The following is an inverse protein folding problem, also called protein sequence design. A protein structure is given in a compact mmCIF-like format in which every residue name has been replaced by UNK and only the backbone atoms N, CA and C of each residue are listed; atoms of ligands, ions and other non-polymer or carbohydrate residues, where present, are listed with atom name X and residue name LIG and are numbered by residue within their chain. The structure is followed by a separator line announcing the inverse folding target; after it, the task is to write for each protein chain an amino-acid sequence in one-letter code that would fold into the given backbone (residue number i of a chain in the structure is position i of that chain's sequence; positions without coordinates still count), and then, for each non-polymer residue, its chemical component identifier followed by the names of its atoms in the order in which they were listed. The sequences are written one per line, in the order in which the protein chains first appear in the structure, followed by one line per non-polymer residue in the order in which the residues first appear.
data_IF_499473912044
#
_entry.id   IF_499473912044
#
_cell.length_a   1.000
_cell.length_b   1.000
_cell.length_c   1.000
_cell.angle_alpha   90.00
_cell.angle_beta   90.00
_cell.angle_gamma   90.00
#
_symmetry.space_group_name_H-M   'P 1'
#
loop_
_entity.id
_entity.type
_entity.pdbx_description
1 polymer ?
#
# COMPACT_ATOMS: atom_id res chain seq x y z
N UNK A 1 4.57 -14.63 33.56
CA UNK A 1 3.80 -14.67 32.13
C UNK A 1 4.40 -14.18 31.25
N UNK A 2 4.81 -14.91 30.33
CA UNK A 2 5.63 -14.70 29.34
C UNK A 2 5.07 -13.94 28.26
N UNK A 3 5.02 -13.13 27.28
CA UNK A 3 4.41 -12.25 26.27
C UNK A 3 5.29 -13.45 24.96
N UNK A 4 3.88 -13.71 23.98
CA UNK A 4 4.55 -14.38 22.89
C UNK A 4 5.47 -13.39 21.97
N UNK A 5 6.57 -13.68 21.35
CA UNK A 5 7.06 -12.76 20.38
C UNK A 5 7.25 -13.73 18.98
N UNK A 6 6.56 -13.11 18.06
CA UNK A 6 7.42 -14.02 16.48
C UNK A 6 8.86 -14.47 16.68
N UNK A 7 9.27 -15.65 15.77
CA UNK A 7 10.28 -15.83 15.52
C UNK A 7 9.99 -15.67 13.70
N UNK A 8 11.18 -14.85 13.40
CA UNK A 8 10.73 -14.69 11.41
C UNK A 8 11.20 -16.09 10.53
N UNK A 9 11.08 -17.26 11.13
CA UNK A 9 11.14 -18.03 10.38
C UNK A 9 9.96 -18.60 10.60
N UNK A 10 9.54 -18.60 11.35
CA UNK A 10 7.61 -19.05 12.06
C UNK A 10 6.52 -18.56 11.70
N UNK A 11 6.58 -17.46 10.89
CA UNK A 11 5.81 -16.56 10.49
C UNK A 11 5.09 -16.87 9.06
N UNK A 12 4.11 -16.92 8.91
CA UNK A 12 2.87 -17.46 7.71
C UNK A 12 2.86 -15.88 7.02
N UNK A 13 3.07 -15.84 5.73
CA UNK A 13 2.79 -14.84 5.15
C UNK A 13 1.19 -15.62 4.11
N UNK A 14 0.06 -14.69 3.76
CA UNK A 14 -0.83 -15.45 2.94
C UNK A 14 -1.00 -14.15 2.12
N UNK A 15 -1.11 -14.45 0.89
CA UNK A 15 -1.77 -13.53 -0.38
C UNK A 15 -3.14 -13.21 -0.46
N UNK A 16 -3.17 -11.52 -0.29
CA UNK A 16 -4.48 -10.83 -0.30
C UNK A 16 -4.45 -10.14 -1.47
N UNK A 17 -5.96 -10.55 -2.03
CA UNK A 17 -5.97 -9.24 -3.06
C UNK A 17 -6.95 -8.10 -3.04
N UNK A 18 -6.81 -7.26 -3.33
CA UNK A 18 -8.08 -5.77 -2.90
C UNK A 18 -8.17 -5.35 -5.00
N UNK A 19 -9.72 -5.09 -4.84
CA UNK A 19 -10.55 -4.15 -5.54
C UNK A 19 -10.00 -2.63 -5.40
N UNK A 20 -9.16 -1.86 -5.56
CA UNK A 20 -9.35 -0.23 -5.61
C UNK A 20 -10.53 0.38 -5.82
N UNK A 21 -11.38 -0.50 -7.04
CA UNK A 21 -12.41 0.35 -7.59
C UNK A 21 -13.63 1.05 -7.08
N UNK A 22 -13.28 2.46 -6.94
CA UNK A 22 -14.21 3.06 -6.36
C UNK A 22 -14.01 3.12 -4.34
N UNK A 23 -13.11 2.87 -4.29
CA UNK A 23 -12.51 2.99 -2.77
C UNK A 23 -12.17 4.20 -3.24
N UNK A 24 -12.45 4.43 -1.53
CA UNK A 24 -11.15 6.02 -1.01
C UNK A 24 -10.10 6.15 -0.46
N UNK A 25 -9.10 6.44 -1.10
CA UNK A 25 -7.73 6.74 -1.44
C UNK A 25 -7.18 6.12 0.36
N UNK A 26 -7.76 7.14 1.50
CA UNK A 26 -6.85 7.21 2.11
C UNK A 26 -7.59 6.27 2.86
N UNK A 27 -8.81 5.40 2.93
CA UNK A 27 -9.57 4.34 3.61
C UNK A 27 -8.46 2.96 3.40
N UNK A 28 -8.68 3.13 2.06
CA UNK A 28 -8.05 1.60 1.50
C UNK A 28 -6.79 1.82 1.79
N UNK A 29 -5.84 2.84 1.70
CA UNK A 29 -4.68 2.65 2.24
C UNK A 29 -4.38 2.28 3.77
N UNK A 30 -5.61 2.58 4.69
CA UNK A 30 -4.77 2.58 5.95
C UNK A 30 -5.14 0.81 6.11
N UNK A 31 -6.26 0.76 5.96
CA UNK A 31 -6.67 -1.50 6.20
C UNK A 31 -5.45 -1.72 5.42
N UNK A 32 -4.73 -1.31 4.05
CA UNK A 32 -3.74 -2.42 3.05
C UNK A 32 -2.37 -2.08 4.56
N UNK A 33 -1.99 -1.06 4.73
CA UNK A 33 -1.02 -0.45 5.88
C UNK A 33 -0.93 -1.79 7.08
N UNK A 34 -2.14 -1.83 7.18
CA UNK A 34 -2.51 -2.53 8.92
C UNK A 34 -2.17 -4.18 8.56
N UNK A 35 -2.65 -4.45 6.39
CA UNK A 35 -2.49 -5.61 6.35
C UNK A 35 -0.82 -6.19 6.30
N UNK A 36 -0.21 -5.33 5.68
CA UNK A 36 1.38 -4.99 5.16
C UNK A 36 2.35 -5.27 6.95
N UNK A 37 1.74 -4.02 8.28
CA UNK A 37 2.17 -4.26 9.07
C UNK A 37 2.15 -6.05 9.95
N UNK A 38 1.23 -6.21 9.36
CA UNK A 38 0.53 -7.30 10.51
C UNK A 38 -0.23 -7.13 11.86
N UNK A 39 -0.48 -5.93 11.48
CA UNK A 39 -1.55 -5.73 13.13
C UNK A 39 -3.10 -6.38 13.32
N UNK A 40 -3.62 -6.65 12.30
CA UNK A 40 -4.60 -7.56 12.43
C UNK A 40 -4.21 -9.25 13.01
N UNK A 41 -3.20 -9.49 12.96
CA UNK A 41 -2.59 -10.76 13.60
C UNK A 41 -2.35 -10.70 14.69
N UNK A 42 -3.17 -11.84 15.69
CA UNK A 42 -2.83 -11.64 17.13
C UNK A 42 -1.36 -12.15 17.87
N UNK A 43 -0.39 -12.34 16.53
CA UNK A 43 0.85 -12.93 16.66
C UNK A 43 1.84 -11.60 16.28
N UNK A 44 0.62 -10.78 16.12
CA UNK A 44 2.25 -9.21 16.07
C UNK A 44 3.14 -9.22 16.85
N UNK A 45 4.41 -9.00 16.03
CA UNK A 45 5.32 -8.19 17.01
C UNK A 45 6.07 -7.28 16.66
N UNK A 46 6.25 -6.03 17.04
CA UNK A 46 6.51 -4.47 16.40
C UNK A 46 8.38 -4.69 15.71
N UNK A 47 8.90 -6.06 16.13
CA UNK A 47 10.72 -5.80 15.59
C UNK A 47 10.38 -6.82 14.47
N UNK A 48 9.41 -7.92 14.43
CA UNK A 48 9.10 -8.97 13.11
C UNK A 48 8.10 -8.70 12.43
N UNK A 49 8.05 -8.74 10.70
CA UNK A 49 7.46 -8.74 9.79
C UNK A 49 6.77 -9.36 9.86
N UNK A 50 5.35 -9.85 10.70
CA UNK A 50 4.62 -10.38 10.49
C UNK A 50 3.67 -10.51 9.68
N UNK A 51 3.18 -9.34 8.39
CA UNK A 51 2.40 -8.69 7.74
C UNK A 51 2.28 -9.52 6.45
N UNK A 52 1.42 -9.92 5.69
CA UNK A 52 0.63 -10.35 4.40
C UNK A 52 1.42 -9.92 3.11
N UNK A 53 1.32 -10.77 2.36
CA UNK A 53 1.17 -9.89 0.82
C UNK A 53 0.22 -9.57 0.43
N UNK A 54 0.26 -8.08 -0.23
CA UNK A 54 -1.45 -7.57 -0.88
C UNK A 54 -0.59 -7.27 -2.07
N UNK A 55 -1.82 -7.61 -3.00
CA UNK A 55 -2.04 -6.91 -4.38
C UNK A 55 -3.38 -6.47 -4.70
N UNK A 56 -2.95 -5.61 -5.47
CA UNK A 56 -4.15 -4.69 -5.48
C UNK A 56 -4.55 -4.47 -7.02
N UNK A 57 -5.73 -4.25 -7.19
CA UNK A 57 -5.98 -4.01 -8.46
C UNK A 57 -6.65 -3.44 -8.68
N UNK A 58 -7.48 -2.91 -10.21
CA UNK A 58 -8.43 -1.26 -10.94
C UNK A 58 -7.68 0.27 -9.69
N UNK A 59 -6.23 -0.12 -9.29
CA UNK A 59 -5.77 1.18 -9.18
C UNK A 59 -6.05 2.49 -9.79
N UNK A 60 -6.06 2.71 -10.98
CA UNK A 60 -6.59 3.37 -11.65
C UNK A 60 -8.15 4.04 -11.16
N UNK A 61 -8.85 3.34 -10.52
CA UNK A 61 -10.26 3.55 -10.16
C UNK A 61 -10.36 4.68 -8.95
N UNK A 62 -9.21 4.48 -8.24
CA UNK A 62 -9.43 4.92 -6.70
C UNK A 62 -9.94 6.58 -7.00
N UNK A 63 -11.23 6.83 -6.20
CA UNK A 63 -11.31 8.03 -5.62
C UNK A 63 -10.93 8.79 -4.34
N UNK A 64 -10.70 10.00 -4.54
CA UNK A 64 -10.73 11.46 -3.30
C UNK A 64 -12.17 11.99 -3.45
N UNK A 65 -12.48 12.42 -2.38
CA UNK A 65 -13.31 13.14 -2.13
C UNK A 65 -13.21 14.65 -1.64
N UNK A 66 -14.60 15.34 -2.14
CA UNK A 66 -14.07 17.21 -2.46
C UNK A 66 -13.50 17.65 -3.66
N UNK A 67 -12.91 18.50 -3.63
CA UNK A 67 -11.96 19.02 -4.78
C UNK A 67 -10.70 18.44 -4.87
N UNK A 68 -10.13 17.20 -4.13
CA UNK A 68 -8.93 16.94 -3.57
C UNK A 68 -8.38 16.38 -5.23
N UNK A 69 -8.87 16.11 -6.18
CA UNK A 69 -8.77 15.46 -7.59
C UNK A 69 -7.97 16.40 -8.11
N UNK A 70 -8.41 17.95 -8.00
CA UNK A 70 -7.45 19.10 -8.17
C UNK A 70 -6.54 19.55 -7.25
N UNK A 71 -6.76 19.49 -5.69
CA UNK A 71 -6.17 20.53 -4.83
C UNK A 71 -5.24 19.48 -4.44
N UNK A 72 -5.37 18.62 -4.53
CA UNK A 72 -4.31 17.33 -3.93
C UNK A 72 -2.78 17.40 -4.88
N UNK A 73 -1.68 17.83 -4.66
CA UNK A 73 -0.81 18.20 -5.25
C UNK A 73 0.66 17.18 -4.37
N UNK A 74 1.49 16.57 -5.65
CA UNK A 74 2.48 15.29 -5.30
C UNK A 74 3.26 16.27 -5.75
N UNK A 75 4.44 16.75 -4.71
CA UNK A 75 6.03 17.04 -4.83
C UNK A 75 6.86 16.35 -5.11
N UNK A 76 7.70 16.57 -5.65
CA UNK A 76 9.39 16.16 -5.57
C UNK A 76 10.25 17.07 -6.39
N UNK A 77 11.34 16.63 -5.70
CA UNK A 77 12.29 17.54 -5.91
C UNK A 77 13.87 16.81 -6.49
N UNK A 78 14.39 16.97 -7.91
CA UNK A 78 15.17 16.27 -8.81
C UNK A 78 16.58 16.91 -7.79
N UNK A 79 16.84 17.58 -7.13
CA UNK A 79 18.32 17.62 -6.60
C UNK A 79 19.11 19.08 -7.42
N UNK A 80 18.28 19.66 -8.42
CA UNK A 80 19.24 20.75 -8.50
C UNK A 80 18.47 22.03 -8.94
N UNK A 81 18.76 23.09 -8.52
CA UNK A 81 18.39 24.19 -8.45
C UNK A 81 16.97 24.62 -9.52
N UNK A 82 15.71 25.06 -9.03
CA UNK A 82 14.56 25.16 -9.30
C UNK A 82 13.82 23.60 -9.99
N UNK A 83 14.23 22.58 -8.85
CA UNK A 83 14.01 21.37 -9.75
C UNK A 83 12.60 21.10 -9.06
N UNK A 84 11.76 21.57 -8.39
CA UNK A 84 10.30 21.43 -7.41
C UNK A 84 9.95 21.05 -8.59
N UNK A 85 9.17 19.52 -8.80
CA UNK A 85 8.40 19.16 -9.66
C UNK A 85 7.12 18.98 -8.90
N UNK A 86 5.57 19.53 -9.59
CA UNK A 86 4.29 19.27 -9.00
C UNK A 86 3.42 18.98 -9.73
N UNK A 87 2.85 17.52 -9.81
CA UNK A 87 1.23 17.08 -10.03
C UNK A 87 0.27 16.91 -8.91
N UNK A 88 -1.34 17.45 -9.55
CA UNK A 88 -2.66 16.78 -9.06
C UNK A 88 -2.57 15.44 -9.04
N UNK A 89 -3.04 14.86 -7.97
CA UNK A 89 -3.99 14.01 -8.29
C UNK A 89 -4.37 13.63 -9.14
N UNK A 90 -5.13 14.11 -9.70
CA UNK A 90 -5.95 13.65 -11.30
C UNK A 90 -4.89 13.46 -12.69
N UNK A 91 -3.92 14.44 -12.86
CA UNK A 91 -2.34 13.99 -13.57
C UNK A 91 -1.76 13.00 -13.16
N UNK A 92 -1.03 12.70 -11.73
CA UNK A 92 -0.86 11.67 -11.56
C UNK A 92 -1.56 10.42 -11.89
N UNK A 93 -2.70 10.33 -11.09
CA UNK A 93 -3.71 9.12 -11.64
C UNK A 93 -3.86 8.72 -13.11
N UNK A 94 -3.50 9.26 -13.93
CA UNK A 94 -3.50 9.52 -15.30
C UNK A 94 -2.26 8.71 -16.02
N UNK A 95 -0.87 9.05 -15.53
CA UNK A 95 0.02 9.26 -15.62
C UNK A 95 0.84 7.97 -15.10
N UNK A 96 0.26 7.26 -14.09
CA UNK A 96 1.60 6.56 -13.28
C UNK A 96 -0.26 5.90 -12.06
N UNK A 97 -1.00 5.90 -12.11
CA UNK A 97 -1.71 5.27 -11.13
C UNK A 97 -1.43 4.46 -10.06
N UNK A 98 -0.72 3.58 -10.14
CA UNK A 98 0.11 2.85 -8.95
C UNK A 98 0.13 3.67 -7.74
N UNK A 99 1.28 4.28 -8.49
CA UNK A 99 1.98 5.31 -7.56
C UNK A 99 1.44 6.32 -6.53
N UNK A 100 -0.12 6.93 -7.07
CA UNK A 100 -0.73 7.49 -6.07
C UNK A 100 -0.73 6.79 -4.32
N UNK A 101 -1.54 4.86 -4.95
CA UNK A 101 -1.97 4.55 -3.97
C UNK A 101 -0.11 4.08 -3.15
N UNK A 102 1.01 3.64 -4.06
CA UNK A 102 1.93 3.42 -3.28
C UNK A 102 2.77 4.52 -2.29
N UNK A 103 2.22 5.65 -2.73
CA UNK A 103 2.59 6.82 -1.71
C UNK A 103 1.86 6.74 -0.49
N UNK A 104 0.47 6.75 -0.44
CA UNK A 104 -0.33 6.38 0.46
C UNK A 104 -0.15 5.51 1.89
N UNK A 105 0.07 4.35 1.00
CA UNK A 105 0.71 3.04 2.10
C UNK A 105 1.80 3.44 2.56
N UNK A 106 2.64 3.92 1.65
CA UNK A 106 4.20 4.21 2.08
C UNK A 106 4.40 4.86 3.40
N UNK A 107 3.29 6.24 3.62
CA UNK A 107 3.08 7.24 4.68
C UNK A 107 2.59 6.52 5.02
N UNK A 108 2.35 5.57 5.39
CA UNK A 108 1.35 5.19 6.69
C UNK A 108 2.40 4.26 7.07
N UNK A 109 3.06 3.34 6.63
CA UNK A 109 4.05 2.07 6.92
C UNK A 109 5.28 3.21 7.80
N UNK A 110 6.31 2.11 8.62
CA UNK A 110 7.18 2.63 9.41
C UNK A 110 7.94 3.13 8.64
N UNK A 111 9.08 4.43 8.97
CA UNK A 111 10.05 4.74 7.63
C UNK A 111 11.67 4.08 7.96
N UNK A 112 11.40 2.87 8.37
CA UNK A 112 13.10 2.18 8.89
C UNK A 112 12.89 0.96 7.56
N UNK A 113 14.27 0.30 8.16
CA UNK A 113 14.29 -0.84 7.59
C UNK A 113 13.47 -1.96 7.41
N UNK A 114 13.01 -2.36 8.33
CA UNK A 114 11.75 -2.96 8.17
C UNK A 114 10.31 -2.77 7.45
N UNK A 115 10.43 -1.39 7.68
CA UNK A 115 9.25 -0.42 7.16
C UNK A 115 9.29 -1.08 5.52
N UNK A 116 10.70 -0.44 4.76
CA UNK A 116 10.58 -0.74 3.52
C UNK A 116 10.69 -2.44 3.21
N UNK A 117 10.72 -3.15 4.33
CA UNK A 117 10.45 -4.92 4.04
C UNK A 117 8.91 -5.16 3.51
N UNK A 118 8.42 -4.35 4.64
CA UNK A 118 6.89 -4.19 4.84
C UNK A 118 6.35 -3.98 3.12
N UNK A 119 6.54 -2.65 2.94
CA UNK A 119 6.79 -2.11 1.77
C UNK A 119 6.40 -2.76 0.36
N UNK A 120 7.83 -3.97 0.56
CA UNK A 120 8.25 -4.86 -0.79
C UNK A 120 7.18 -6.12 -0.94
N UNK A 121 5.77 -6.23 -0.21
CA UNK A 121 4.87 -6.88 -0.25
C UNK A 121 3.69 -6.32 -0.98
N UNK A 122 3.82 -5.17 -0.96
CA UNK A 122 2.75 -4.52 -1.73
C UNK A 122 2.89 -4.96 -3.38
N UNK A 123 2.08 -5.19 -4.06
CA UNK A 123 2.18 -5.04 -5.65
C UNK A 123 0.55 -4.39 -5.61
N UNK A 124 0.96 -3.72 -6.76
CA UNK A 124 -0.26 -2.40 -6.88
C UNK A 124 -0.33 -2.39 -8.89
N UNK A 125 -1.83 -3.12 -9.43
CA UNK A 125 -1.71 -2.69 -10.71
C UNK A 125 -2.76 -2.29 -10.82
N UNK A 126 -2.82 -1.15 -12.43
CA UNK A 126 -3.70 -0.40 -12.30
C UNK A 126 -5.03 -0.77 -13.20
N UNK A 127 -5.00 -2.09 -13.85
CA UNK A 127 -5.88 -2.87 -14.34
C UNK A 127 -6.26 -3.99 -13.44
N UNK A 128 -7.64 -4.66 -14.13
CA UNK A 128 -7.85 -6.08 -13.11
C UNK A 128 -7.07 -7.25 -13.00
N UNK A 129 -6.17 -6.93 -14.35
CA UNK A 129 -5.15 -8.12 -14.02
C UNK A 129 -3.59 -8.26 -13.31
N UNK A 130 -3.24 -9.28 -12.57
CA UNK A 130 -2.06 -9.06 -11.92
C UNK A 130 -1.67 -10.54 -12.61
N UNK A 131 -0.16 -10.50 -12.35
CA UNK A 131 0.95 -12.12 -12.55
C UNK A 131 0.82 -12.86 -11.30
N UNK A 132 0.08 -12.82 -10.47
CA UNK A 132 -0.09 -13.74 -8.90
C UNK A 132 -1.01 -14.80 -9.23
N UNK A 133 -1.62 -15.08 -10.29
CA UNK A 133 -2.59 -16.21 -10.26
C UNK A 133 -1.36 -17.64 -9.60
N UNK A 134 -0.55 -18.07 -9.60
CA UNK A 134 0.31 -18.88 -9.25
C UNK A 134 0.05 -18.93 -7.27
N UNK A 135 0.02 -18.03 -7.30
CA UNK A 135 -0.14 -17.75 -5.63
C UNK A 135 -1.30 -17.54 -4.55
N UNK A 136 -1.96 -17.47 -5.81
CA UNK A 136 -3.78 -18.16 -5.13
C UNK A 136 -4.16 -16.78 -4.35
N UNK A 137 -3.87 -15.46 -4.51
CA UNK A 137 -4.75 -14.25 -3.46
C UNK A 137 -5.99 -14.43 -3.12
N UNK A 138 -6.06 -14.91 -2.10
CA UNK A 138 -7.60 -14.60 -1.20
C UNK A 138 -8.04 -13.06 -1.37
N UNK A 139 -9.75 -13.03 -2.25
CA UNK A 139 -10.20 -11.63 -1.93
C UNK A 139 -10.24 -11.23 -0.71
N UNK A 140 -9.86 -10.11 -0.24
CA UNK A 140 -10.40 -9.40 0.76
C UNK A 140 -11.62 -8.35 0.72
N UNK A 141 -12.47 -8.44 1.36
CA UNK A 141 -13.28 -6.93 1.03
C UNK A 141 -13.09 -5.91 2.43
N UNK A 142 -13.05 -4.66 2.06
CA UNK A 142 -12.88 -4.08 3.20
C UNK A 142 -14.08 -3.06 3.12
#
# INVERSE_FOLDING_TARGET
MKTFSAKPQNVEHNWLLVDAEGQTLGRIATEIATRLRGKHKPEYTPHVDTGDFVVVINAEKVRVTGNKAKDKMYHHHTGFPGGLKSFSFEKLIDRAPDRVLKLAIKGMLPRTPLGRAMFKKLKVYAGNEHPHAAQQPQALQL
#
